data_IF_883575530982
#
_entry.id   IF_883575530982
#
_cell.length_a   1.000
_cell.length_b   1.000
_cell.length_c   1.000
_cell.angle_alpha   90.00
_cell.angle_beta   90.00
_cell.angle_gamma   90.00
#
_symmetry.space_group_name_H-M   'P 1'
#
loop_
_entity.id
_entity.type
_entity.pdbx_description
1 polymer ?
#
# COMPACT_ATOMS: atom_id res chain seq x y z
N UNK A 1 -0.80 -16.31 15.89
CA UNK A 1 -1.21 -16.86 14.60
C UNK A 1 -0.59 -15.36 13.97
N UNK A 2 0.55 -16.20 12.95
CA UNK A 2 0.49 -15.73 11.59
C UNK A 2 -0.52 -15.61 10.87
N UNK A 3 -0.45 -14.00 9.69
CA UNK A 3 -1.58 -13.74 8.99
C UNK A 3 -0.95 -14.06 7.61
N UNK A 4 -1.41 -14.30 6.71
CA UNK A 4 -1.14 -14.22 5.60
C UNK A 4 -1.54 -12.85 4.42
N UNK A 5 -0.71 -12.19 4.13
CA UNK A 5 -1.01 -10.83 3.34
C UNK A 5 -0.76 -11.51 1.37
N UNK A 6 -1.05 -11.04 0.75
CA UNK A 6 -0.99 -11.51 -0.88
C UNK A 6 -0.74 -10.47 -1.57
N UNK A 7 0.31 -9.83 -2.20
CA UNK A 7 0.22 -8.95 -3.42
C UNK A 7 -0.21 -9.20 -4.42
N UNK A 8 -1.11 -8.11 -4.89
CA UNK A 8 -1.72 -8.91 -6.58
C UNK A 8 -1.51 -7.70 -7.51
N UNK A 9 -0.39 -6.94 -7.11
CA UNK A 9 -0.07 -5.90 -8.36
C UNK A 9 0.02 -6.23 -10.07
N UNK A 10 1.25 -7.86 -9.46
CA UNK A 10 1.45 -7.83 -11.19
C UNK A 10 0.35 -8.87 -11.74
N UNK A 11 -0.93 -8.92 -11.56
CA UNK A 11 -2.26 -8.77 -11.59
C UNK A 11 -2.76 -7.90 -12.69
N UNK A 12 -2.38 -6.33 -12.05
CA UNK A 12 -2.89 -5.30 -12.68
C UNK A 12 -1.68 -5.33 -14.11
N UNK A 13 -0.29 -5.52 -13.75
CA UNK A 13 0.35 -5.25 -14.90
C UNK A 13 0.32 -6.19 -15.92
N UNK A 14 -0.02 -7.14 -16.21
CA UNK A 14 -0.15 -8.40 -16.90
C UNK A 14 -1.24 -7.52 -17.73
N UNK A 15 -2.63 -7.24 -16.61
CA UNK A 15 -3.40 -6.56 -17.69
C UNK A 15 -3.61 -5.31 -18.69
N UNK A 16 -2.18 -4.34 -17.77
CA UNK A 16 -2.12 -3.28 -18.76
C UNK A 16 -0.89 -3.81 -19.98
N UNK A 17 -0.20 -4.35 -19.32
CA UNK A 17 1.12 -5.13 -20.64
C UNK A 17 -0.40 -5.10 -22.23
N UNK A 18 -1.31 -6.06 -21.74
CA UNK A 18 -2.10 -6.66 -22.98
C UNK A 18 -2.97 -5.48 -23.13
N UNK A 19 -3.21 -4.38 -22.61
CA UNK A 19 -4.06 -3.08 -22.98
C UNK A 19 -5.40 -3.31 -23.30
N UNK A 20 -5.93 -4.57 -22.48
CA UNK A 20 -7.13 -5.59 -21.94
C UNK A 20 -8.09 -4.76 -20.68
N UNK A 21 -9.06 -5.56 -20.68
CA UNK A 21 -9.81 -5.33 -19.06
C UNK A 21 -9.03 -6.79 -18.14
N UNK A 22 -8.83 -7.83 -18.73
CA UNK A 22 -8.15 -9.13 -18.17
C UNK A 22 -6.94 -9.01 -18.18
N UNK A 23 -6.17 -9.63 -17.20
CA UNK A 23 -6.89 -10.60 -15.89
C UNK A 23 -7.12 -8.98 -15.03
N UNK A 24 -8.53 -8.75 -14.55
CA UNK A 24 -8.79 -8.26 -13.31
C UNK A 24 -8.38 -8.30 -11.84
N UNK A 25 -7.39 -6.88 -11.44
CA UNK A 25 -7.27 -7.20 -9.98
C UNK A 25 -8.28 -7.04 -9.10
N UNK A 26 -9.71 -7.09 -9.23
CA UNK A 26 -10.77 -7.31 -8.37
C UNK A 26 -10.85 -8.68 -8.39
N UNK A 27 -11.30 -9.32 -9.48
CA UNK A 27 -11.41 -11.09 -9.32
C UNK A 27 -10.35 -11.50 -8.73
N UNK A 28 -8.97 -10.63 -8.61
CA UNK A 28 -8.04 -11.88 -8.14
C UNK A 28 -7.96 -11.51 -6.77
N UNK A 29 -8.19 -10.17 -6.25
CA UNK A 29 -8.38 -10.39 -4.80
C UNK A 29 -9.87 -11.40 -4.02
N UNK A 30 -10.84 -11.19 -4.76
CA UNK A 30 -11.88 -11.87 -4.28
C UNK A 30 -11.61 -13.39 -4.07
N UNK A 31 -10.82 -14.23 -5.40
CA UNK A 31 -10.22 -15.48 -5.80
C UNK A 31 -9.04 -15.73 -4.04
N UNK A 32 -8.17 -14.89 -3.67
CA UNK A 32 -7.31 -15.23 -2.91
C UNK A 32 -7.60 -15.12 -1.64
N UNK A 33 -8.59 -14.05 -1.71
CA UNK A 33 -9.51 -14.42 -0.16
C UNK A 33 -10.27 -15.53 -0.37
N UNK A 34 -11.09 -15.63 -1.16
CA UNK A 34 -11.65 -17.26 -0.65
C UNK A 34 -10.71 -18.46 -0.61
N UNK A 35 -9.76 -18.19 -0.97
CA UNK A 35 -8.77 -19.49 -0.69
C UNK A 35 -7.88 -19.36 0.60
N UNK A 36 -8.34 -18.03 1.71
CA UNK A 36 -7.66 -18.46 2.52
C UNK A 36 -6.88 -17.35 3.31
N UNK A 37 -6.53 -16.09 2.33
CA UNK A 37 -5.59 -14.83 2.48
C UNK A 37 -6.33 -14.34 3.83
N UNK A 38 -5.59 -13.77 4.53
CA UNK A 38 -6.04 -13.11 5.62
C UNK A 38 -6.34 -11.26 5.16
N UNK A 39 -5.52 -11.07 4.17
CA UNK A 39 -5.82 -9.55 3.47
C UNK A 39 -4.68 -9.42 2.22
N UNK A 40 -5.40 -8.65 1.27
CA UNK A 40 -4.84 -8.32 0.10
C UNK A 40 -3.53 -6.87 -0.03
N UNK A 41 -2.75 -7.11 -0.40
CA UNK A 41 -1.49 -5.88 -0.55
C UNK A 41 -1.80 -5.52 -2.07
N UNK A 42 -1.78 -4.29 -1.91
CA UNK A 42 -2.04 -3.19 -3.74
C UNK A 42 -1.25 -2.08 -3.25
N UNK A 43 -0.43 -1.78 -4.22
CA UNK A 43 0.10 -0.52 -4.50
C UNK A 43 0.02 0.71 -5.55
N UNK A 44 -0.89 1.48 -4.67
CA UNK A 44 -0.94 2.38 -5.66
C UNK A 44 0.40 3.76 -6.03
N UNK A 45 0.88 3.10 -7.30
CA UNK A 45 2.00 4.06 -7.52
C UNK A 45 1.59 5.68 -7.91
N UNK A 46 2.45 6.49 -8.36
CA UNK A 46 2.19 7.95 -8.21
C UNK A 46 2.13 7.80 -10.32
N UNK A 47 2.92 7.13 -11.15
CA UNK A 47 2.70 6.48 -12.00
C UNK A 47 1.90 5.70 -12.37
N UNK A 48 1.13 5.12 -11.98
CA UNK A 48 -0.02 3.96 -12.02
C UNK A 48 0.58 3.22 -13.09
N UNK A 49 1.94 2.34 -12.90
CA UNK A 49 1.73 1.43 -13.68
C UNK A 49 1.67 -0.05 -13.78
N UNK A 50 0.77 -0.02 -12.55
CA UNK A 50 0.22 -1.38 -12.38
C UNK A 50 -1.31 -0.83 -11.57
N UNK A 51 -1.31 -0.84 -10.33
CA UNK A 51 -2.71 -0.47 -10.03
C UNK A 51 -3.58 0.46 -10.06
N UNK A 52 -4.61 1.60 -10.64
CA UNK A 52 -4.65 2.46 -11.15
C UNK A 52 -6.18 2.56 -9.65
N UNK A 53 -6.44 3.85 -9.93
CA UNK A 53 -7.49 4.48 -9.06
C UNK A 53 -8.80 3.76 -8.87
N UNK A 54 -9.29 3.21 -10.17
CA UNK A 54 -10.17 2.60 -10.36
C UNK A 54 -10.50 1.51 -9.44
N UNK A 55 -9.16 0.75 -9.72
CA UNK A 55 -8.57 -0.72 -9.12
C UNK A 55 -8.93 -1.16 -7.42
N UNK A 56 -8.26 0.35 -6.84
CA UNK A 56 -7.75 0.56 -5.40
C UNK A 56 -9.53 0.96 -4.76
N UNK A 57 -9.89 1.26 -5.34
CA UNK A 57 -11.42 2.03 -4.99
C UNK A 57 -11.92 1.22 -4.64
N UNK A 58 -12.40 -0.02 -5.66
CA UNK A 58 -13.17 -0.97 -5.98
C UNK A 58 -12.90 -2.09 -4.75
N UNK A 59 -11.70 -2.61 -4.72
CA UNK A 59 -10.65 -3.39 -4.02
C UNK A 59 -11.15 -3.12 -2.43
N UNK A 60 -10.59 -1.58 -2.14
CA UNK A 60 -10.61 -1.46 -0.39
C UNK A 60 -12.86 -1.33 -0.36
N UNK A 61 -13.53 -1.59 -1.55
CA UNK A 61 -14.79 -1.30 -0.84
C UNK A 61 -15.39 -2.56 -0.59
N UNK A 62 -14.47 -3.87 -0.75
CA UNK A 62 -15.26 -5.17 -0.92
C UNK A 62 -15.18 -5.74 0.48
N UNK A 63 -16.41 -6.17 0.89
CA UNK A 63 -17.07 -6.18 2.16
C UNK A 63 -16.49 -6.89 3.16
N UNK A 64 -15.49 -6.88 4.15
CA UNK A 64 -15.02 -7.98 4.75
C UNK A 64 -13.59 -8.52 4.10
N UNK A 65 -13.10 -7.79 3.65
CA UNK A 65 -11.58 -8.02 2.89
C UNK A 65 -10.71 -7.14 3.52
N UNK A 66 -9.69 -7.42 4.06
CA UNK A 66 -8.93 -6.57 4.59
C UNK A 66 -7.70 -5.97 3.58
N UNK A 67 -7.55 -4.39 3.24
CA UNK A 67 -6.39 -4.29 2.51
C UNK A 67 -5.41 -3.49 3.20
N UNK A 68 -4.22 -3.68 2.37
CA UNK A 68 -3.00 -2.76 2.76
C UNK A 68 -2.84 -2.18 1.70
N UNK A 69 -2.77 -0.72 1.67
CA UNK A 69 -2.17 0.16 0.26
C UNK A 69 -1.42 0.59 0.94
N UNK A 70 0.07 0.14 -0.28
CA UNK A 70 1.29 0.81 -0.43
C UNK A 70 0.86 2.38 -1.12
N UNK A 71 1.64 3.33 -0.84
CA UNK A 71 1.74 4.36 -1.50
C UNK A 71 2.75 5.10 -1.03
N UNK A 72 3.49 6.48 -1.46
CA UNK A 72 4.52 6.83 -1.23
C UNK A 72 4.29 8.28 -0.40
N UNK A 73 4.99 9.13 0.07
CA UNK A 73 4.98 10.27 0.78
C UNK A 73 4.33 11.20 0.15
N UNK A 74 4.05 10.95 -1.07
CA UNK A 74 3.33 12.42 -1.74
C UNK A 74 2.42 12.72 -1.36
N UNK A 75 1.91 13.89 -1.64
CA UNK A 75 0.44 14.37 -0.52
C UNK A 75 -0.92 14.10 -1.48
N UNK A 76 -0.30 14.28 -2.75
CA UNK A 76 -1.76 13.71 -3.53
C UNK A 76 -1.90 12.18 -3.56
N UNK A 77 -1.11 11.41 -3.03
CA UNK A 77 -1.01 9.88 -2.48
C UNK A 77 -1.87 9.43 -1.32
N UNK A 78 -1.19 10.14 -0.56
CA UNK A 78 -1.62 10.52 1.20
C UNK A 78 -3.34 10.88 0.86
N UNK A 79 -3.98 11.66 0.12
CA UNK A 79 -5.64 12.18 -0.01
C UNK A 79 -5.79 11.79 -0.48
N UNK A 80 -5.93 10.50 -1.68
CA UNK A 80 -6.47 9.53 -2.19
C UNK A 80 -6.46 8.21 -0.92
N UNK A 81 -6.01 7.75 -0.19
CA UNK A 81 -5.40 6.88 0.44
C UNK A 81 -6.79 7.32 1.70
N UNK A 82 -6.74 8.05 2.26
CA UNK A 82 -7.65 9.33 2.70
C UNK A 82 -9.07 8.80 2.82
N UNK A 83 -9.61 9.21 1.30
CA UNK A 83 -10.28 9.30 0.70
C UNK A 83 -11.16 7.63 0.19
N UNK A 84 -10.25 6.58 -0.05
CA UNK A 84 -10.39 5.52 0.13
C UNK A 84 -10.42 4.88 1.02
N UNK A 85 -10.04 4.84 2.29
CA UNK A 85 -10.19 4.61 3.91
C UNK A 85 -9.85 2.99 3.93
N UNK A 86 -8.91 2.54 3.35
CA UNK A 86 -8.37 0.88 3.06
C UNK A 86 -8.06 0.76 5.11
N UNK A 87 -8.04 -0.76 5.70
CA UNK A 87 -7.77 -0.59 6.81
C UNK A 87 -6.38 -0.37 7.02
N UNK A 88 -5.08 -0.62 6.36
CA UNK A 88 -3.90 -0.55 6.45
C UNK A 88 -3.50 0.51 5.50
N UNK A 89 -2.58 1.20 5.47
CA UNK A 89 -1.48 1.82 4.72
C UNK A 89 -0.24 1.59 5.35
N UNK A 90 0.72 1.19 3.95
CA UNK A 90 1.83 1.02 4.32
C UNK A 90 2.46 2.20 3.30
N UNK A 91 3.54 2.84 4.30
CA UNK A 91 4.04 3.99 3.13
C UNK A 91 5.42 3.55 2.86
N UNK A 92 5.60 3.74 1.99
CA UNK A 92 6.82 2.75 1.23
C UNK A 92 7.28 4.24 -0.25
N UNK A 93 9.22 3.98 0.11
CA UNK A 93 9.88 4.88 -0.84
C UNK A 93 9.68 4.57 -2.03
N UNK A 94 9.53 5.77 -3.09
CA UNK A 94 9.12 5.79 -4.60
C UNK A 94 9.70 6.44 -5.09
N UNK A 95 10.23 5.66 -5.68
CA UNK A 95 11.32 5.90 -7.05
C UNK A 95 11.25 5.45 -8.45
N UNK A 96 10.97 6.66 -9.51
CA UNK A 96 10.23 6.09 -10.76
C UNK A 96 11.23 5.51 -11.77
N UNK A 97 12.81 5.45 -11.25
CA UNK A 97 13.57 4.62 -11.80
C UNK A 97 13.56 3.51 -11.86
N UNK A 98 13.24 2.86 -10.27
CA UNK A 98 12.73 1.78 -9.59
C UNK A 98 12.15 0.74 -10.68
N UNK A 99 12.31 -0.90 -10.80
CA UNK A 99 11.41 -1.72 -11.40
C UNK A 99 10.43 -1.55 -9.86
N UNK A 100 10.73 -1.93 -9.12
CA UNK A 100 10.19 -2.35 -7.34
C UNK A 100 10.27 -1.35 -6.57
N UNK A 101 10.43 -1.67 -5.08
CA UNK A 101 10.90 -1.09 -4.21
C UNK A 101 12.11 -1.13 -3.97
N UNK A 102 13.09 -0.46 -3.97
CA UNK A 102 14.61 -0.75 -3.94
C UNK A 102 14.84 0.19 -2.30
N UNK A 103 15.06 -0.81 -1.17
CA UNK A 103 15.95 -0.03 0.44
C UNK A 103 14.15 0.76 0.75
N UNK A 104 14.33 0.92 1.95
CA UNK A 104 13.60 1.34 3.21
C UNK A 104 13.87 3.34 3.10
N UNK A 105 12.47 3.37 3.49
CA UNK A 105 12.08 5.17 3.46
C UNK A 105 13.31 5.47 4.47
N UNK A 106 13.74 6.19 4.11
CA UNK A 106 14.95 7.57 4.58
C UNK A 106 14.36 8.05 6.36
N UNK A 107 14.01 7.33 7.12
CA UNK A 107 13.71 8.05 8.37
C UNK A 107 13.94 8.72 9.24
N UNK A 108 15.38 9.21 9.64
CA UNK A 108 16.28 10.41 9.99
C UNK A 108 15.56 11.12 9.27
N UNK A 109 15.50 11.21 7.95
CA UNK A 109 15.74 12.89 7.05
C UNK A 109 13.99 13.11 7.26
N UNK A 110 13.00 12.05 7.22
CA UNK A 110 11.82 12.12 7.54
C UNK A 110 10.87 12.06 8.72
N UNK A 111 11.78 12.34 9.47
CA UNK A 111 10.84 12.07 10.48
C UNK A 111 9.32 12.81 11.10
N UNK A 112 9.57 14.25 11.31
CA UNK A 112 9.07 15.27 10.93
C UNK A 112 7.37 15.22 10.47
N UNK A 113 7.95 14.36 8.93
CA UNK A 113 6.96 14.20 7.70
C UNK A 113 6.08 13.20 8.25
N UNK A 114 6.92 12.27 8.47
CA UNK A 114 6.30 10.65 8.76
C UNK A 114 5.31 10.70 9.60
N UNK A 115 5.62 11.65 11.07
CA UNK A 115 4.83 11.42 11.88
C UNK A 115 3.31 12.41 11.89
N UNK A 116 3.31 13.50 10.92
CA UNK A 116 2.32 14.21 10.25
C UNK A 116 1.43 13.50 9.68
N UNK A 117 1.76 12.55 8.96
CA UNK A 117 1.33 11.35 7.73
C UNK A 117 0.44 10.37 8.70
N UNK A 118 1.36 9.43 9.28
CA UNK A 118 0.62 8.72 10.64
C UNK A 118 -0.21 9.25 11.41
N UNK A 119 -0.38 10.57 11.81
CA UNK A 119 -1.35 11.09 13.19
C UNK A 119 -2.85 11.34 11.92
N UNK A 120 -2.43 12.03 10.39
CA UNK A 120 -3.70 12.16 9.56
C UNK A 120 -4.25 10.83 9.21
N UNK A 121 -3.53 9.60 9.17
CA UNK A 121 -4.41 8.21 8.98
C UNK A 121 -5.33 7.58 10.53
N UNK A 122 -4.18 7.77 11.70
CA UNK A 122 -4.42 7.66 12.71
C UNK A 122 -6.18 8.44 13.26
N UNK A 123 -6.01 9.12 13.03
CA UNK A 123 -7.40 10.35 13.11
C UNK A 123 -8.69 9.38 11.83
N UNK A 124 -8.48 8.98 11.39
CA UNK A 124 -9.60 8.31 10.59
C UNK A 124 -9.34 6.75 10.67
N UNK A 125 -8.76 6.26 12.04
CA UNK A 125 -8.58 5.01 12.06
C UNK A 125 -8.30 3.72 11.21
N UNK A 126 -7.03 4.37 10.34
CA UNK A 126 -6.39 4.07 9.72
C UNK A 126 -4.83 3.17 9.92
N UNK A 127 -4.48 2.12 10.07
CA UNK A 127 -3.39 1.74 10.88
C UNK A 127 -2.17 2.03 9.36
N UNK A 128 -1.24 2.56 10.05
CA UNK A 128 0.25 2.66 9.40
C UNK A 128 1.35 1.73 9.48
N UNK A 129 1.72 1.36 8.87
CA UNK A 129 3.50 0.62 9.04
C UNK A 129 4.11 1.92 7.89
N UNK A 130 5.64 1.20 8.26
CA UNK A 130 6.48 1.85 7.20
C UNK A 130 7.34 0.80 6.88
N UNK A 131 7.56 0.93 5.70
CA UNK A 131 8.93 0.31 4.72
C UNK A 131 10.01 0.54 5.00
N UNK A 132 10.76 0.16 6.21
CA UNK A 132 11.99 0.27 6.63
C UNK A 132 13.23 -0.33 6.00
N UNK A 133 14.39 0.32 5.89
CA UNK A 133 15.74 -1.00 6.14
C UNK A 133 15.49 -1.56 7.30
N UNK A 134 16.24 -2.99 7.42
CA UNK A 134 16.17 -4.02 8.35
C UNK A 134 17.58 -3.83 9.53
N UNK A 135 17.59 -2.72 10.00
CA UNK A 135 18.20 -1.80 10.97
C UNK A 135 17.62 -1.46 12.25
N UNK A 136 18.76 -1.91 13.45
CA UNK A 136 17.91 -1.76 14.64
C UNK A 136 17.82 -0.28 14.76
N UNK A 137 18.33 0.61 14.08
CA UNK A 137 18.58 2.45 13.90
C UNK A 137 16.95 2.72 13.78
N UNK A 138 16.20 1.83 12.44
CA UNK A 138 15.25 2.38 11.90
C UNK A 138 14.33 1.77 12.30
N UNK A 139 13.69 0.56 13.36
CA UNK A 139 13.14 0.09 14.28
C UNK A 139 12.82 1.20 15.35
N UNK A 140 13.72 1.05 16.09
CA UNK A 140 14.10 2.46 16.91
C UNK A 140 12.93 3.58 16.38
N UNK A 141 13.60 4.02 15.27
CA UNK A 141 12.30 4.99 15.14
C UNK A 141 11.70 5.07 14.41
N UNK A 142 11.08 4.27 13.86
CA UNK A 142 9.56 4.09 13.65
C UNK A 142 8.89 3.71 14.59
N UNK A 143 9.49 2.85 16.03
CA UNK A 143 8.59 2.81 17.44
C UNK A 143 8.65 4.07 17.61
N UNK A 144 9.52 4.95 17.67
CA UNK A 144 9.31 6.45 18.30
C UNK A 144 7.77 7.21 17.27
N UNK A 145 7.33 7.04 16.29
CA UNK A 145 6.57 7.67 15.52
C UNK A 145 5.78 7.75 15.87
N UNK A 146 4.90 6.29 16.57
CA UNK A 146 3.68 5.80 16.63
C UNK A 146 3.25 6.68 18.29
#
# INVERSE_FOLDING_TARGET
MRRLGVNIDHIATVRNARGEIHPDPLNAAIFVKKVGADLITIHLREDRRHINDIDAKKICSIKGLLVNLEISTNENMIKKALKIKPNFVCIVPENRKEITTEGGLDLKKNKSKLKKIINKFKNKNIRTSLFINPTISDIIISKSLN
#
